data_IF_694693565807
#
_entry.id   IF_694693565807
#
_cell.length_a   1.000
_cell.length_b   1.000
_cell.length_c   1.000
_cell.angle_alpha   90.00
_cell.angle_beta   90.00
_cell.angle_gamma   90.00
#
_symmetry.space_group_name_H-M   'P 1'
#
loop_
_entity.id
_entity.type
_entity.pdbx_description
1 polymer ?
#
# COMPACT_ATOMS: atom_id res chain seq x y z
N UNK A 1 -38.90 -8.46 12.97
CA UNK A 1 -38.43 -7.51 12.47
C UNK A 1 -38.03 -7.53 10.68
N UNK A 2 -38.35 -6.23 10.39
CA UNK A 2 -39.08 -6.48 8.85
C UNK A 2 -37.91 -6.46 7.90
N UNK A 3 -38.59 -7.20 6.68
CA UNK A 3 -37.79 -7.34 5.33
C UNK A 3 -37.38 -6.25 4.70
N UNK A 4 -38.15 -5.10 5.04
CA UNK A 4 -37.78 -3.47 4.75
C UNK A 4 -36.71 -3.36 5.47
N UNK A 5 -36.42 -3.75 6.63
CA UNK A 5 -35.04 -3.05 7.14
C UNK A 5 -33.46 -3.68 6.91
N UNK A 6 -34.12 -5.09 6.29
CA UNK A 6 -32.74 -5.87 5.82
C UNK A 6 -32.46 -4.87 4.71
N UNK A 7 -33.44 -4.46 3.65
CA UNK A 7 -33.65 -4.47 2.46
C UNK A 7 -32.57 -2.63 2.60
N UNK A 8 -33.02 -2.02 3.60
CA UNK A 8 -32.49 -0.72 3.78
C UNK A 8 -31.25 -0.82 4.17
N UNK A 9 -30.81 -2.03 5.22
CA UNK A 9 -28.91 -1.68 5.85
C UNK A 9 -28.78 -2.34 4.24
N UNK A 10 -28.67 -3.14 4.02
CA UNK A 10 -28.24 -3.52 2.36
C UNK A 10 -27.98 -2.82 1.27
N UNK A 11 -28.79 -1.84 0.98
CA UNK A 11 -28.77 -0.51 -0.27
C UNK A 11 -28.27 0.08 0.77
N UNK A 12 -27.95 0.85 1.96
CA UNK A 12 -26.47 1.39 2.47
C UNK A 12 -25.21 1.23 2.24
N UNK A 13 -25.38 -0.52 2.85
CA UNK A 13 -23.70 -0.88 2.57
C UNK A 13 -23.18 -0.84 0.79
N UNK A 14 -24.07 -1.04 -0.14
CA UNK A 14 -24.22 -0.85 -1.57
C UNK A 14 -23.53 0.50 -2.16
N UNK A 15 -24.77 1.61 -1.38
CA UNK A 15 -24.35 3.18 -1.69
C UNK A 15 -22.41 3.26 -1.47
N UNK A 16 -22.20 2.49 -0.34
CA UNK A 16 -20.95 3.03 0.58
C UNK A 16 -19.60 2.35 -0.47
N UNK A 17 -20.04 0.97 -1.01
CA UNK A 17 -19.06 0.22 -1.84
C UNK A 17 -18.74 0.77 -3.05
N UNK A 18 -20.25 1.20 -2.97
CA UNK A 18 -20.03 2.30 -4.80
C UNK A 18 -19.13 3.73 -4.46
N UNK A 19 -19.35 4.16 -3.57
CA UNK A 19 -18.28 5.12 -3.23
C UNK A 19 -16.84 5.21 -2.93
N UNK A 20 -16.68 3.19 -2.53
CA UNK A 20 -15.27 2.77 -2.24
C UNK A 20 -14.57 2.42 -3.23
N UNK A 21 -15.52 2.14 -4.46
CA UNK A 21 -14.62 1.60 -5.78
C UNK A 21 -14.37 3.12 -6.35
N UNK A 22 -15.15 4.34 -6.20
CA UNK A 22 -15.22 5.76 -7.18
C UNK A 22 -13.79 6.21 -6.36
N UNK A 23 -13.63 5.64 -4.78
CA UNK A 23 -12.75 6.52 -4.24
C UNK A 23 -11.18 5.65 -5.08
N UNK A 24 -11.18 4.18 -4.84
CA UNK A 24 -9.95 3.57 -5.40
C UNK A 24 -9.79 3.78 -6.88
N UNK A 25 -10.96 4.39 -7.61
CA UNK A 25 -10.51 5.07 -9.07
C UNK A 25 -9.80 6.39 -9.31
N UNK A 26 -10.63 7.58 -7.96
CA UNK A 26 -9.53 8.40 -7.88
C UNK A 26 -8.34 8.25 -7.36
N UNK A 27 -8.82 7.49 -6.25
CA UNK A 27 -6.64 7.48 -5.85
C UNK A 27 -6.03 6.88 -6.90
N UNK A 28 -6.00 6.08 -7.79
CA UNK A 28 -5.45 5.76 -8.89
C UNK A 28 -5.38 6.48 -9.82
N UNK A 29 -5.57 7.73 -10.30
CA UNK A 29 -5.73 8.43 -10.81
C UNK A 29 -5.03 9.67 -10.21
N UNK A 30 -5.17 9.75 -9.05
CA UNK A 30 -4.36 10.92 -8.33
C UNK A 30 -3.02 10.77 -8.15
N UNK A 31 -2.31 9.14 -8.32
CA UNK A 31 -0.83 8.96 -8.16
C UNK A 31 -0.52 8.79 -6.19
N UNK A 32 -1.25 7.93 -5.38
CA UNK A 32 -0.45 7.90 -3.76
C UNK A 32 0.49 7.09 -4.03
N UNK A 33 1.45 7.68 -3.57
CA UNK A 33 2.79 7.39 -2.95
C UNK A 33 3.18 6.49 -2.17
N UNK A 34 2.00 5.99 -1.18
CA UNK A 34 2.08 5.40 0.06
C UNK A 34 1.17 3.95 -0.58
N UNK A 35 0.44 4.01 -1.64
CA UNK A 35 -0.17 2.58 -2.07
C UNK A 35 0.38 2.31 -3.56
N UNK A 36 0.93 0.99 -3.34
CA UNK A 36 1.06 0.24 -4.61
C UNK A 36 0.45 0.58 -5.95
N UNK A 37 0.03 0.48 -6.80
CA UNK A 37 -0.88 0.33 -7.83
C UNK A 37 -1.47 -1.35 -7.85
N UNK A 38 -1.04 -1.75 -7.27
CA UNK A 38 -1.66 -2.98 -7.34
C UNK A 38 -2.60 -2.92 -5.90
N UNK A 39 -1.94 -2.03 -4.54
CA UNK A 39 -2.96 -1.94 -3.94
C UNK A 39 -3.79 -1.41 -3.79
N UNK A 40 -4.08 0.28 -4.86
CA UNK A 40 -5.21 0.75 -5.33
C UNK A 40 -6.20 -0.52 -6.13
N UNK A 41 -5.35 -0.99 -7.39
CA UNK A 41 -5.90 -2.57 -7.49
C UNK A 41 -7.01 -3.49 -7.12
N UNK A 42 -6.14 -4.19 -6.21
CA UNK A 42 -7.27 -4.63 -5.11
C UNK A 42 -8.13 -4.34 -4.62
N UNK A 43 -7.86 -2.61 -3.83
CA UNK A 43 -9.21 -2.06 -3.07
C UNK A 43 -10.03 -1.76 -3.94
N UNK A 44 -10.25 -1.43 -5.44
CA UNK A 44 -11.38 -0.84 -6.06
C UNK A 44 -11.76 -2.48 -6.28
N UNK A 45 -11.09 -4.08 -6.72
CA UNK A 45 -11.70 -5.26 -6.77
C UNK A 45 -12.49 -5.66 -5.89
N UNK A 46 -11.73 -5.56 -4.55
CA UNK A 46 -12.74 -6.17 -3.08
C UNK A 46 -14.51 -5.15 -3.00
N UNK A 47 -13.99 -3.63 -3.31
CA UNK A 47 -14.95 -3.14 -3.12
C UNK A 47 -16.21 -3.43 -4.78
N UNK A 48 -15.34 -3.55 -5.04
CA UNK A 48 -16.17 -4.39 -6.62
C UNK A 48 -17.07 -5.25 -6.68
N UNK A 49 -16.44 -6.42 -5.72
CA UNK A 49 -16.81 -7.80 -5.57
C UNK A 49 -17.65 -7.28 -4.51
N UNK A 50 -17.69 -6.75 -3.56
CA UNK A 50 -19.00 -6.41 -2.60
C UNK A 50 -20.02 -5.87 -3.12
N UNK A 51 -19.86 -4.80 -3.85
CA UNK A 51 -20.90 -3.82 -4.82
C UNK A 51 -21.74 -5.59 -5.48
N UNK A 52 -21.10 -6.14 -6.38
CA UNK A 52 -21.86 -7.54 -7.02
C UNK A 52 -22.26 -8.15 -5.86
N UNK A 53 -21.88 -8.41 -5.02
CA UNK A 53 -22.84 -9.38 -4.04
C UNK A 53 -23.90 -9.10 -3.28
N UNK A 54 -23.89 -7.30 -2.95
CA UNK A 54 -25.10 -6.43 -2.38
C UNK A 54 -26.08 -6.80 -3.13
N UNK A 55 -25.66 -6.29 -4.56
CA UNK A 55 -26.58 -6.48 -5.44
C UNK A 55 -27.52 -7.50 -5.59
N UNK A 56 -27.25 -9.00 -5.51
CA UNK A 56 -27.74 -9.84 -5.40
C UNK A 56 -28.22 -10.54 -3.78
N UNK A 57 -27.67 -9.77 -3.25
CA UNK A 57 -28.52 -9.76 -1.51
C UNK A 57 -29.76 -9.69 -2.07
N UNK A 58 -29.32 -7.96 -2.44
CA UNK A 58 -30.67 -6.93 -2.43
C UNK A 58 -32.33 -7.71 -2.91
N UNK A 59 -31.58 -8.15 -4.20
CA UNK A 59 -32.32 -9.04 -5.08
C UNK A 59 -33.34 -10.29 -4.37
N UNK A 60 -32.24 -11.18 -3.58
CA UNK A 60 -33.04 -12.11 -2.98
C UNK A 60 -33.79 -11.81 -1.88
N UNK A 61 -34.17 -10.80 -1.08
CA UNK A 61 -35.04 -10.19 -0.62
C UNK A 61 -35.94 -9.46 -1.22
N UNK A 62 -35.97 -9.50 -2.76
CA UNK A 62 -36.89 -8.97 -3.21
C UNK A 62 -37.05 -7.28 -3.20
N UNK A 63 -36.05 -6.89 -3.03
CA UNK A 63 -35.75 -5.24 -3.52
C UNK A 63 -35.28 -4.93 -4.70
N UNK A 64 -34.86 -3.30 -4.33
CA UNK A 64 -34.47 -3.05 -5.93
C UNK A 64 -33.12 -2.46 -4.99
N UNK A 65 -31.90 -2.85 -6.16
CA UNK A 65 -30.38 -2.18 -5.94
C UNK A 65 -30.63 -0.54 -5.99
N UNK A 66 -30.30 0.41 -5.04
CA UNK A 66 -30.01 1.89 -5.35
C UNK A 66 -29.15 2.22 -6.42
N UNK A 67 -29.53 2.86 -6.86
CA UNK A 67 -28.65 4.04 -7.82
C UNK A 67 -27.18 4.23 -7.23
N UNK A 68 -27.52 4.80 -5.94
CA UNK A 68 -26.80 5.86 -5.18
C UNK A 68 -25.61 5.27 -5.17
N UNK A 69 -24.58 6.57 -5.19
CA UNK A 69 -23.46 6.67 -4.67
C UNK A 69 -23.19 7.29 -3.28
N UNK A 70 -22.26 7.60 -2.43
CA UNK A 70 -22.12 8.24 -0.80
C UNK A 70 -21.02 9.05 -1.69
N UNK A 71 -20.92 10.04 -0.88
CA UNK A 71 -20.01 11.14 -1.33
C UNK A 71 -18.66 11.05 -0.50
N UNK A 72 -18.23 9.29 -0.07
CA UNK A 72 -17.15 9.30 0.59
C UNK A 72 -15.92 9.58 -0.55
N UNK A 73 -15.78 8.93 -1.69
CA UNK A 73 -14.81 9.25 -2.79
C UNK A 73 -14.82 10.56 -2.85
N UNK A 74 -15.37 11.80 -2.80
CA UNK A 74 -15.15 13.01 -2.67
C UNK A 74 -14.14 13.78 -1.64
N UNK A 75 -14.70 13.08 -0.53
CA UNK A 75 -14.25 13.61 1.04
C UNK A 75 -12.35 12.94 1.30
N UNK A 76 -12.68 11.84 0.60
CA UNK A 76 -11.00 11.26 0.46
C UNK A 76 -9.95 11.67 -0.72
N UNK A 77 -10.84 12.20 -1.39
CA UNK A 77 -9.76 13.26 -2.73
C UNK A 77 -9.45 14.45 -2.11
N UNK A 78 -10.52 15.43 -1.75
CA UNK A 78 -10.24 16.44 -1.04
C UNK A 78 -9.27 17.05 0.11
N UNK A 79 -8.75 15.81 0.91
CA UNK A 79 -7.94 15.32 1.52
C UNK A 79 -6.35 16.00 1.38
N UNK A 80 -5.65 16.87 1.58
CA UNK A 80 -4.43 16.97 1.35
C UNK A 80 -3.31 16.02 1.31
N UNK A 81 -3.31 15.79 2.79
CA UNK A 81 -2.16 15.00 2.68
C UNK A 81 -2.64 13.11 2.68
N UNK A 82 -1.77 12.32 2.46
CA UNK A 82 -1.82 11.08 2.25
C UNK A 82 -2.11 10.11 3.24
N UNK A 83 -1.43 10.76 4.01
CA UNK A 83 -1.65 10.01 5.82
C UNK A 83 -3.31 9.95 6.21
N UNK A 84 -3.86 11.39 5.76
CA UNK A 84 -5.31 11.66 6.21
C UNK A 84 -6.34 10.98 5.02
N UNK A 85 -5.95 10.94 4.16
CA UNK A 85 -6.67 10.23 3.48
C UNK A 85 -6.31 8.51 3.25
N UNK A 86 -5.10 8.06 3.99
CA UNK A 86 -5.18 6.80 4.66
C UNK A 86 -6.16 6.63 6.04
N UNK A 87 -6.27 7.41 6.41
CA UNK A 87 -7.21 7.26 8.27
C UNK A 87 -8.93 7.49 7.93
N UNK A 88 -8.78 8.37 6.53
CA UNK A 88 -10.27 8.43 6.04
C UNK A 88 -10.84 6.91 5.54
N UNK A 89 -9.76 6.51 4.60
CA UNK A 89 -10.04 5.04 4.38
C UNK A 89 -10.51 3.81 5.04
N UNK A 90 -9.23 3.72 6.48
CA UNK A 90 -9.54 3.13 7.27
C UNK A 90 -10.61 3.21 8.10
N UNK A 91 -11.35 4.17 8.31
CA UNK A 91 -12.58 4.27 9.28
C UNK A 91 -14.01 4.34 8.04
N UNK A 92 -13.67 4.46 7.10
CA UNK A 92 -14.62 3.76 6.32
C UNK A 92 -14.90 2.53 5.94
N UNK A 93 -13.52 1.68 6.11
CA UNK A 93 -13.54 0.30 6.12
C UNK A 93 -14.20 -0.34 7.60
N UNK A 94 -13.99 0.14 8.54
CA UNK A 94 -14.50 0.35 9.91
C UNK A 94 -15.64 0.72 10.09
N UNK A 95 -16.29 0.82 9.37
CA UNK A 95 -17.62 1.79 9.33
C UNK A 95 -18.21 0.97 8.73
N UNK A 96 -17.88 0.32 7.64
CA UNK A 96 -18.54 -0.76 6.49
C UNK A 96 -18.25 -2.41 7.89
N UNK A 97 -17.56 -2.72 8.37
CA UNK A 97 -17.47 -4.08 8.89
C UNK A 97 -18.63 -3.44 10.38
N UNK A 98 -18.70 -2.34 10.63
CA UNK A 98 -19.83 -2.16 11.48
C UNK A 98 -21.37 -2.61 11.55
N UNK A 99 -21.51 -1.94 9.89
CA UNK A 99 -22.70 -2.48 9.39
C UNK A 99 -22.87 -3.52 9.00
N UNK A 100 -22.21 -4.15 8.61
CA UNK A 100 -22.10 -5.45 8.28
C UNK A 100 -22.27 -6.27 9.54
N UNK A 101 -21.60 -5.81 10.81
CA UNK A 101 -21.82 -6.62 12.28
C UNK A 101 -23.52 -6.46 12.49
N UNK A 102 -24.00 -5.65 12.77
CA UNK A 102 -25.11 -4.99 12.63
C UNK A 102 -26.24 -5.93 12.11
N UNK A 103 -26.07 -6.34 10.11
CA UNK A 103 -26.80 -6.98 9.60
C UNK A 103 -26.51 -8.53 10.40
N UNK A 104 -25.20 -9.26 10.47
CA UNK A 104 -25.20 -10.26 11.10
C UNK A 104 -25.42 -10.93 11.82
N UNK A 105 -26.04 -10.25 13.06
CA UNK A 105 -27.36 -9.70 14.12
C UNK A 105 -28.41 -9.98 13.94
N UNK A 106 -28.75 -10.07 12.49
CA UNK A 106 -30.22 -10.01 12.04
C UNK A 106 -30.14 -11.93 11.58
N UNK A 107 -31.13 -12.05 11.54
CA UNK A 107 -31.82 -13.45 10.69
C UNK A 107 -31.83 -13.27 9.52
N UNK A 108 -30.83 -13.60 8.98
CA UNK A 108 -30.56 -14.20 7.05
C UNK A 108 -30.64 -15.07 6.56
N UNK A 109 -30.94 -15.14 5.44
CA UNK A 109 -30.34 -16.43 4.43
C UNK A 109 -28.93 -16.87 4.24
N UNK A 110 -29.32 -17.87 4.28
CA UNK A 110 -27.66 -18.90 4.66
C UNK A 110 -26.76 -18.08 3.57
N UNK A 111 -27.24 -17.93 2.15
CA UNK A 111 -26.15 -17.26 1.30
C UNK A 111 -25.40 -15.89 1.50
N UNK A 112 -27.11 -15.41 1.75
CA UNK A 112 -26.74 -13.89 2.43
C UNK A 112 -25.68 -13.49 3.67
N UNK A 113 -26.05 -14.17 4.76
CA UNK A 113 -25.12 -14.49 5.80
C UNK A 113 -23.73 -15.10 5.58
N UNK A 114 -23.10 -15.72 4.56
CA UNK A 114 -21.95 -16.48 3.99
C UNK A 114 -21.36 -15.17 3.42
N UNK A 115 -21.78 -14.60 2.46
CA UNK A 115 -21.47 -13.73 1.99
C UNK A 115 -20.74 -11.98 2.27
N UNK A 116 -21.79 -11.86 3.45
CA UNK A 116 -21.90 -10.88 4.45
C UNK A 116 -20.18 -11.53 5.17
N UNK A 117 -20.16 -12.41 5.90
CA UNK A 117 -18.82 -13.00 6.31
C UNK A 117 -17.93 -12.64 5.93
N UNK A 118 -17.56 -13.36 4.46
CA UNK A 118 -16.54 -13.23 4.16
C UNK A 118 -16.28 -11.42 3.32
N UNK A 119 -17.15 -10.85 3.36
CA UNK A 119 -17.12 -9.32 3.24
C UNK A 119 -16.39 -8.74 3.85
N UNK A 120 -17.02 -8.86 5.32
CA UNK A 120 -16.64 -8.21 6.50
C UNK A 120 -14.65 -9.04 6.99
N UNK A 121 -14.41 -9.86 6.40
CA UNK A 121 -12.99 -10.46 6.44
C UNK A 121 -12.26 -9.77 5.79
N UNK A 122 -12.72 -9.34 4.23
CA UNK A 122 -12.33 -8.60 3.60
C UNK A 122 -11.78 -6.93 3.81
N UNK A 123 -13.05 -6.32 4.58
CA UNK A 123 -12.77 -5.38 4.76
C UNK A 123 -11.78 -4.92 5.97
N UNK A 124 -11.77 -6.46 7.16
CA UNK A 124 -10.45 -6.29 8.02
C UNK A 124 -9.08 -5.54 7.50
N UNK A 125 -9.01 -6.88 6.76
CA UNK A 125 -7.75 -6.83 6.16
C UNK A 125 -7.33 -5.46 5.09
N UNK A 126 -8.26 -5.58 4.44
CA UNK A 126 -8.52 -3.74 4.20
C UNK A 126 -7.71 -2.51 5.12
N UNK A 127 -8.47 -2.35 6.70
CA UNK A 127 -8.30 -1.74 7.23
C UNK A 127 -6.84 -2.10 8.16
N UNK A 128 -6.63 -3.17 8.07
CA UNK A 128 -4.86 -3.12 8.84
C UNK A 128 -4.21 -2.59 7.55
N UNK A 129 -4.55 -2.89 6.26
CA UNK A 129 -3.12 -2.10 5.53
C UNK A 129 -3.13 -1.02 5.38
N UNK A 130 -4.72 0.09 5.35
CA UNK A 130 -4.59 1.03 5.89
C UNK A 130 -4.01 1.78 7.25
N UNK A 131 -4.48 1.11 7.70
CA UNK A 131 -3.52 1.20 9.47
C UNK A 131 -2.16 1.19 9.10
N UNK A 132 -1.64 0.15 9.00
CA UNK A 132 -0.25 -0.03 9.13
C UNK A 132 0.20 1.32 7.36
N UNK A 133 -0.08 1.59 6.81
CA UNK A 133 0.25 2.12 5.50
C UNK A 133 -0.02 3.49 6.10
N UNK A 134 -0.89 4.26 7.31
CA UNK A 134 -0.63 5.44 7.80
C UNK A 134 0.26 5.38 9.02
N UNK A 135 0.61 4.90 9.81
CA UNK A 135 1.45 4.31 10.58
C UNK A 135 3.05 4.59 10.18
N UNK A 136 3.00 3.83 8.56
CA UNK A 136 4.46 3.81 8.16
C UNK A 136 4.51 5.38 7.57
N UNK A 137 3.43 6.14 7.40
CA UNK A 137 3.84 7.03 7.07
C UNK A 137 3.70 8.52 8.45
N UNK A 138 3.12 8.58 9.30
CA UNK A 138 3.39 9.04 10.38
C UNK A 138 4.60 8.59 11.35
N UNK A 139 4.97 7.67 11.78
CA UNK A 139 5.96 7.18 12.33
C UNK A 139 7.19 8.08 11.86
N UNK A 140 7.67 8.46 13.15
CA UNK A 140 8.93 9.79 12.60
C UNK A 140 10.27 8.62 12.87
N UNK A 141 11.26 8.64 12.07
CA UNK A 141 12.16 7.57 11.80
C UNK A 141 12.54 6.56 13.52
N UNK A 142 12.57 5.54 13.13
CA UNK A 142 13.25 5.02 14.35
C UNK A 142 14.42 5.30 14.76
N UNK A 143 14.70 5.28 16.11
CA UNK A 143 16.31 5.28 16.72
C UNK A 143 16.74 4.07 15.90
N UNK A 144 18.05 4.15 15.11
CA UNK A 144 19.09 5.02 15.24
C UNK A 144 18.67 6.45 14.16
N UNK A 145 18.13 6.14 13.56
CA UNK A 145 18.06 6.93 12.17
C UNK A 145 17.45 8.34 12.97
N UNK A 146 16.92 8.49 13.64
CA UNK A 146 16.21 10.24 14.34
C UNK A 146 17.67 10.85 14.25
N UNK A 147 17.00 12.33 13.62
CA UNK A 147 17.84 13.29 13.79
C UNK A 147 19.06 13.47 11.98
N UNK A 148 19.22 11.68 11.24
CA UNK A 148 19.41 12.45 10.15
C UNK A 148 19.16 12.70 9.24
N UNK A 149 19.84 13.45 8.37
CA UNK A 149 19.51 13.98 7.09
C UNK A 149 18.54 12.56 6.20
N UNK A 150 17.28 12.94 5.68
CA UNK A 150 16.87 11.86 5.01
C UNK A 150 16.51 10.57 5.86
N UNK A 151 16.59 11.19 6.53
CA UNK A 151 16.40 9.57 8.14
C UNK A 151 15.22 8.90 7.78
N UNK A 152 14.32 8.64 6.75
CA UNK A 152 13.17 8.09 6.37
C UNK A 152 13.58 7.47 5.03
N UNK A 153 14.37 8.49 4.20
CA UNK A 153 14.98 7.44 2.93
C UNK A 153 16.06 6.38 3.57
N UNK A 154 16.99 6.67 4.46
CA UNK A 154 17.53 5.72 5.06
C UNK A 154 17.10 4.50 5.95
N UNK A 155 16.08 4.72 7.00
CA UNK A 155 15.62 3.93 7.10
C UNK A 155 15.06 2.96 6.16
N UNK A 156 14.26 2.90 5.60
CA UNK A 156 13.42 2.54 4.27
C UNK A 156 14.28 2.27 3.53
N UNK A 157 15.72 2.65 2.75
CA UNK A 157 16.86 1.88 2.41
C UNK A 157 16.94 0.42 3.17
N UNK A 158 17.37 0.53 4.27
CA UNK A 158 17.69 -0.24 5.47
C UNK A 158 16.89 -1.54 5.16
N UNK A 159 15.27 -1.19 5.45
CA UNK A 159 14.31 -2.67 5.85
C UNK A 159 14.06 -3.12 4.11
N UNK A 160 14.85 -2.35 3.12
CA UNK A 160 14.98 -3.36 2.01
C UNK A 160 15.98 -4.15 1.98
N UNK A 161 17.34 -3.07 2.21
CA UNK A 161 18.57 -3.84 2.01
C UNK A 161 18.77 -5.05 2.89
N UNK A 162 17.93 -5.26 4.43
CA UNK A 162 18.43 -6.12 5.26
C UNK A 162 17.17 -7.22 4.97
N UNK A 163 16.19 -7.30 4.13
CA UNK A 163 14.63 -7.66 3.69
C UNK A 163 14.75 -9.48 2.98
N UNK A 164 14.07 -9.99 3.46
CA UNK A 164 13.85 -11.10 3.30
C UNK A 164 14.22 -12.07 1.88
N UNK A 165 14.01 -10.84 0.82
CA UNK A 165 13.96 -11.45 -0.56
C UNK A 165 15.04 -11.39 -1.19
N UNK A 166 16.06 -10.72 -0.22
CA UNK A 166 17.92 -11.06 -0.84
C UNK A 166 18.20 -12.47 -0.07
N UNK A 167 17.33 -13.14 1.00
CA UNK A 167 17.50 -14.36 1.47
C UNK A 167 17.64 -15.60 0.69
N UNK A 168 18.66 -16.55 0.86
CA UNK A 168 18.93 -18.05 -0.29
C UNK A 168 17.18 -18.60 -0.14
N UNK A 169 16.30 -18.14 1.09
CA UNK A 169 15.40 -18.65 0.90
C UNK A 169 14.03 -18.12 0.83
N UNK A 170 14.76 -16.57 0.33
CA UNK A 170 13.00 -15.87 -0.62
C UNK A 170 11.96 -16.29 -1.37
N UNK A 171 10.75 -16.27 -0.71
CA UNK A 171 10.03 -17.11 -2.36
C UNK A 171 9.68 -15.95 -2.92
N UNK A 172 8.77 -16.37 -3.35
CA UNK A 172 8.09 -15.64 -4.90
C UNK A 172 7.52 -14.78 -4.27
N UNK A 173 6.62 -14.43 -3.09
CA UNK A 173 5.83 -13.35 -2.45
C UNK A 173 7.04 -12.40 -1.92
N UNK A 174 8.22 -12.78 -1.48
CA UNK A 174 9.11 -11.51 -0.77
C UNK A 174 9.53 -10.97 -1.68
N UNK A 175 9.96 -11.45 -3.24
CA UNK A 175 10.19 -11.15 -4.24
C UNK A 175 8.80 -9.81 -4.94
N UNK A 176 8.05 -10.27 -5.08
CA UNK A 176 6.66 -9.63 -5.31
C UNK A 176 6.72 -8.72 -4.21
N UNK A 177 7.19 -8.57 -3.04
CA UNK A 177 6.59 -7.53 -2.26
C UNK A 177 7.89 -6.70 -1.88
N UNK A 178 8.69 -7.05 -2.68
CA UNK A 178 10.38 -6.23 -2.42
C UNK A 178 10.37 -5.45 -3.90
N UNK A 179 9.73 -5.71 -5.15
CA UNK A 179 9.61 -5.21 -6.00
C UNK A 179 8.68 -3.78 -5.79
N UNK A 180 7.27 -4.27 -5.24
CA UNK A 180 6.49 -3.27 -4.69
C UNK A 180 6.78 -2.39 -3.56
N UNK A 181 7.50 -2.39 -2.56
CA UNK A 181 8.46 -1.87 -1.64
C UNK A 181 9.31 -0.37 -2.38
N UNK A 182 9.92 -1.34 -3.05
CA UNK A 182 11.02 -0.55 -3.80
C UNK A 182 10.53 0.52 -5.14
N UNK A 183 9.66 0.30 -5.47
CA UNK A 183 8.70 1.34 -6.27
C UNK A 183 8.54 2.23 -5.70
N UNK A 184 7.98 1.99 -4.45
CA UNK A 184 7.22 3.02 -3.44
C UNK A 184 8.97 4.16 -2.92
N UNK A 185 10.07 3.52 -2.71
CA UNK A 185 11.33 3.72 -2.28
C UNK A 185 11.77 4.64 -3.13
N UNK A 186 11.42 4.51 -4.61
CA UNK A 186 11.68 5.36 -5.61
C UNK A 186 11.28 6.36 -5.89
N UNK A 187 9.99 6.41 -5.19
CA UNK A 187 8.87 7.64 -5.54
C UNK A 187 9.35 8.53 -4.71
N UNK A 188 9.83 7.79 -3.27
CA UNK A 188 9.81 8.58 -1.96
C UNK A 188 11.45 9.39 -2.46
N UNK A 189 12.04 8.76 -2.99
CA UNK A 189 13.40 9.58 -3.15
C UNK A 189 13.33 10.44 -4.57
N UNK A 190 12.55 10.07 -5.49
CA UNK A 190 12.28 11.00 -6.39
C UNK A 190 11.86 12.46 -6.37
N UNK A 191 11.07 12.61 -4.83
CA UNK A 191 10.62 13.76 -4.52
C UNK A 191 11.36 14.51 -3.92
N UNK A 192 12.52 14.25 -3.08
CA UNK A 192 13.62 14.78 -2.48
C UNK A 192 14.77 15.06 -3.44
N UNK A 193 15.15 14.17 -4.70
CA UNK A 193 15.91 14.50 -5.48
C UNK A 193 15.13 15.70 -6.42
N UNK A 194 13.78 15.68 -6.41
CA UNK A 194 13.38 17.01 -7.62
C UNK A 194 13.36 18.53 -6.67
N UNK A 195 13.64 18.44 -5.40
CA UNK A 195 14.47 19.18 -4.62
C UNK A 195 15.47 19.80 -4.58
N UNK A 196 16.08 18.58 -4.63
CA UNK A 196 17.91 18.86 -4.46
C UNK A 196 18.83 19.15 -6.15
N UNK A 197 19.29 20.37 -5.67
CA UNK A 197 20.13 20.77 -7.00
C UNK A 197 21.32 19.45 -6.85
N UNK A 198 21.06 18.21 -7.43
CA UNK A 198 22.17 16.83 -7.28
C UNK A 198 22.05 16.02 -8.92
N UNK A 199 23.50 16.73 -9.75
CA UNK A 199 23.03 15.78 -11.16
C UNK A 199 23.35 14.54 -10.68
N UNK A 200 24.64 13.71 -9.97
CA UNK A 200 24.78 12.25 -9.35
C UNK A 200 23.04 11.69 -8.96
N UNK A 201 22.60 12.68 -8.29
CA UNK A 201 21.71 11.45 -7.43
C UNK A 201 20.16 11.63 -8.52
N UNK A 202 20.29 11.86 -9.55
CA UNK A 202 19.11 12.22 -10.19
C UNK A 202 19.39 10.95 -11.61
N UNK A 203 20.51 11.57 -11.66
CA UNK A 203 21.45 10.07 -12.73
C UNK A 203 21.15 8.85 -12.26
N UNK A 204 21.41 8.84 -10.99
CA UNK A 204 21.18 7.37 -10.55
C UNK A 204 19.93 6.36 -10.03
N UNK A 205 18.40 8.06 -9.67
CA UNK A 205 17.25 7.75 -9.73
C UNK A 205 16.80 7.17 -10.56
N UNK A 206 17.48 7.54 -11.99
CA UNK A 206 16.73 7.48 -13.65
C UNK A 206 17.21 5.99 -13.93
N UNK A 207 18.77 5.31 -13.53
CA UNK A 207 18.85 4.24 -13.09
C UNK A 207 18.30 3.14 -12.91
N UNK A 208 17.73 3.34 -11.38
CA UNK A 208 17.05 2.52 -10.12
C UNK A 208 15.73 2.62 -11.05
N UNK A 209 15.26 3.66 -11.71
CA UNK A 209 13.77 3.30 -12.01
C UNK A 209 13.73 2.89 -13.71
N UNK A 210 14.84 2.87 -14.05
CA UNK A 210 15.32 1.81 -15.30
C UNK A 210 15.51 0.76 -15.09
N UNK A 211 15.88 0.39 -13.89
CA UNK A 211 15.84 -1.09 -13.33
C UNK A 211 14.50 -2.24 -12.60
N UNK A 212 14.16 -1.12 -12.20
CA UNK A 212 12.70 -1.23 -11.59
C UNK A 212 11.38 -1.87 -12.44
N UNK A 213 11.61 -0.83 -13.70
CA UNK A 213 10.66 -1.35 -14.90
C UNK A 213 10.98 -3.09 -15.67
N UNK A 214 12.35 -3.59 -15.41
CA UNK A 214 12.36 -4.53 -15.45
C UNK A 214 12.53 -5.92 -14.35
N UNK A 215 12.17 -5.17 -13.40
CA UNK A 215 12.34 -5.88 -12.23
C UNK A 215 11.04 -7.09 -12.04
N UNK A 216 9.97 -6.51 -12.43
CA UNK A 216 8.06 -7.08 -11.89
C UNK A 216 8.51 -8.86 -12.46
N UNK A 217 8.08 -9.25 -11.28
CA UNK A 217 8.23 -10.82 -11.33
C UNK A 217 7.47 -12.05 -12.01
N UNK A 218 6.26 -10.46 -12.63
CA UNK A 218 5.26 -11.59 -12.63
C UNK A 218 5.50 -11.30 -14.34
N UNK A 219 6.65 -10.63 -14.57
CA UNK A 219 7.08 -10.13 -16.35
C UNK A 219 8.41 -10.80 -16.49
N UNK A 220 8.62 -11.04 -15.50
CA UNK A 220 10.28 -11.21 -15.52
C UNK A 220 10.78 -12.44 -14.35
N UNK A 221 10.02 -13.41 -14.47
CA UNK A 221 10.72 -14.27 -12.98
C UNK A 221 12.12 -14.56 -13.26
N UNK A 222 12.88 -15.02 -13.93
CA UNK A 222 14.08 -15.01 -13.96
C UNK A 222 15.12 -14.43 -13.55
N UNK A 223 15.02 -12.95 -14.06
CA UNK A 223 15.06 -11.76 -13.86
C UNK A 223 15.09 -10.71 -12.85
N UNK A 224 13.93 -11.18 -11.47
CA UNK A 224 13.27 -10.09 -11.01
C UNK A 224 14.52 -9.75 -10.31
N UNK A 225 14.91 -10.75 -9.33
CA UNK A 225 15.83 -11.03 -8.21
C UNK A 225 16.99 -9.88 -8.66
N UNK A 226 17.99 -10.34 -9.32
CA UNK A 226 18.78 -9.47 -10.14
C UNK A 226 18.73 -7.94 -10.47
N UNK A 227 17.79 -7.87 -11.14
CA UNK A 227 17.00 -6.43 -11.14
C UNK A 227 16.47 -5.83 -9.90
N UNK A 228 15.82 -6.41 -9.40
CA UNK A 228 15.52 -6.12 -7.83
C UNK A 228 16.81 -5.30 -6.95
N UNK A 229 17.97 -6.29 -7.03
CA UNK A 229 19.55 -5.62 -6.41
C UNK A 229 20.46 -4.24 -6.85
N UNK A 230 20.02 -4.73 -8.48
CA UNK A 230 20.68 -3.68 -8.94
C UNK A 230 19.37 -2.21 -9.05
N UNK A 231 18.16 -1.90 -8.43
CA UNK A 231 17.25 -1.46 -8.42
C UNK A 231 17.87 -0.39 -7.18
N UNK A 232 17.96 -1.72 -6.12
CA UNK A 232 18.37 -0.98 -4.87
C UNK A 232 19.87 -0.22 -4.65
N UNK A 233 20.60 -0.89 -5.49
CA UNK A 233 21.90 -0.33 -5.38
C UNK A 233 22.23 0.89 -6.35
N UNK A 234 21.43 1.06 -7.30
CA UNK A 234 21.73 2.40 -7.94
C UNK A 234 20.37 3.57 -7.04
N UNK A 235 19.20 3.13 -6.44
CA UNK A 235 18.65 3.30 -5.74
C UNK A 235 19.57 4.66 -3.91
N UNK A 236 20.74 3.18 -3.91
CA UNK A 236 20.98 4.01 -2.86
C UNK A 236 22.28 4.67 -3.25
N UNK A 237 22.94 4.84 -4.62
CA UNK A 237 23.69 5.79 -4.80
C UNK A 237 23.14 6.79 -4.93
N UNK A 238 21.78 6.99 -5.27
CA UNK A 238 21.20 8.33 -5.86
C UNK A 238 20.80 8.78 -3.91
N UNK A 239 20.43 8.26 -2.99
CA UNK A 239 20.43 8.41 -1.29
C UNK A 239 21.78 8.86 -1.28
N UNK A 240 22.85 8.79 -1.41
CA UNK A 240 24.20 9.33 -0.92
C UNK A 240 24.44 10.30 -2.00
N UNK A 241 24.34 10.66 -3.35
CA UNK A 241 24.11 11.59 -4.22
C UNK A 241 23.16 13.16 -3.83
N UNK A 242 22.40 12.46 -2.91
CA UNK A 242 21.46 14.00 -2.11
C UNK A 242 21.87 14.06 -0.13
N UNK A 243 22.39 12.99 0.05
CA UNK A 243 23.82 13.37 1.24
C UNK A 243 24.89 14.31 0.68
N UNK A 244 25.72 13.76 0.17
CA UNK A 244 26.67 14.65 -0.91
C UNK A 244 26.65 15.84 -0.85
N UNK A 245 25.33 16.14 -1.54
CA UNK A 245 24.99 17.62 -2.07
C UNK A 245 24.39 18.26 -0.65
N UNK A 246 24.11 18.17 0.82
CA UNK A 246 23.71 18.17 1.53
C UNK A 246 25.59 19.05 2.69
N UNK A 247 26.04 17.89 1.97
CA UNK A 247 27.59 18.36 3.02
C UNK A 247 27.73 16.89 3.99
N UNK A 248 26.86 15.92 3.98
CA UNK A 248 26.89 15.33 5.28
C UNK A 248 27.59 13.87 4.21
N UNK A 249 28.19 12.85 5.25
CA UNK A 249 28.76 11.72 4.65
C UNK A 249 27.29 10.50 4.59
N UNK A 250 28.21 9.79 3.31
CA UNK A 250 26.82 9.10 2.32
C UNK A 250 26.30 7.66 4.14
N UNK A 251 25.05 7.21 3.51
CA UNK A 251 24.80 6.64 4.19
C UNK A 251 25.15 4.78 3.90
N UNK A 252 25.31 4.37 4.82
CA UNK A 252 26.15 2.78 4.98
C UNK A 252 25.02 2.37 5.55
N UNK A 253 24.43 1.10 4.93
CA UNK A 253 23.37 0.16 5.71
C UNK A 253 24.09 -0.72 7.22
N UNK A 254 25.66 -0.96 7.26
CA UNK A 254 26.27 -2.02 7.86
C UNK A 254 26.19 -0.74 9.31
N UNK A 255 26.32 0.09 9.22
CA UNK A 255 26.43 0.99 10.49
C UNK A 255 24.98 0.56 11.15
N UNK A 256 24.02 0.34 10.70
CA UNK A 256 22.73 -0.14 11.10
C UNK A 256 22.26 -1.58 11.25
N UNK A 257 23.42 -2.25 11.21
CA UNK A 257 23.02 -3.85 11.12
C UNK A 257 22.52 -4.53 12.26
N UNK A 258 22.75 -3.80 13.33
CA UNK A 258 22.68 -4.45 15.03
C UNK A 258 21.17 -3.67 15.37
N UNK A 259 20.45 -3.47 14.30
CA UNK A 259 19.37 -2.90 14.54
C UNK A 259 18.23 -3.55 13.80
N UNK A 260 18.78 -5.07 12.97
CA UNK A 260 18.19 -5.76 11.87
C UNK A 260 18.33 -7.11 12.30
N UNK A 261 16.62 -8.00 12.48
CA UNK A 261 17.07 -9.55 12.57
C UNK A 261 17.56 -9.90 11.44
N UNK A 262 18.89 -9.77 11.05
CA UNK A 262 19.20 -10.11 9.84
C UNK A 262 19.65 -12.16 10.09
N UNK A 263 18.79 -12.76 9.31
CA UNK A 263 19.08 -14.53 8.97
C UNK A 263 20.31 -14.70 8.11
N UNK A 264 20.46 -13.98 7.14
CA UNK A 264 21.71 -13.97 5.98
C UNK A 264 21.98 -12.84 5.20
N UNK A 265 23.37 -12.28 5.54
CA UNK A 265 23.70 -10.71 4.50
C UNK A 265 24.24 -11.67 3.60
N UNK A 266 23.31 -11.66 2.54
CA UNK A 266 23.56 -11.61 0.99
C UNK A 266 24.78 -10.96 0.22
N UNK A 267 25.62 -11.60 -0.10
CA UNK A 267 27.09 -10.92 -1.09
C UNK A 267 27.56 -9.92 -0.39
N UNK A 268 28.73 -10.33 0.25
CA UNK A 268 30.16 -9.45 0.24
C UNK A 268 30.13 -8.63 -1.28
N UNK A 269 30.10 -7.67 -1.37
CA UNK A 269 31.19 -7.21 -2.19
C UNK A 269 32.20 -6.97 -2.03
N UNK A 270 33.33 -7.83 -2.70
CA UNK A 270 34.72 -8.09 -2.30
C UNK A 270 35.27 -6.91 -3.49
N UNK A 271 35.76 -5.78 -2.77
CA UNK A 271 36.23 -4.46 -2.75
C UNK A 271 35.40 -4.02 -3.93
#
# INVERSE_FOLDING_TARGET
MSQEEILSRLNELLEAERAGVEAAAGLGSAGLKSYTRDDIRKFGEDEGWACSGLRRAIVRYGGIPSGGSGDFGRKVLALESEADRLNLLARGQAWVVKRIDALLALELDPHTRDFLVEMREIHLENLDLCNRRAEEIAAPPSPPYRGLLYAHLQEFHDRLYFGPWRGSSASARDVQRAYHQLGRYLDALEQEVAKAASVEAKTYLEKAQGAHLRADPRSYPDTATLNLDNTLSYAHRALNGLLRSQGTPGHDPMDFESFYDIVEVPFREII
#
